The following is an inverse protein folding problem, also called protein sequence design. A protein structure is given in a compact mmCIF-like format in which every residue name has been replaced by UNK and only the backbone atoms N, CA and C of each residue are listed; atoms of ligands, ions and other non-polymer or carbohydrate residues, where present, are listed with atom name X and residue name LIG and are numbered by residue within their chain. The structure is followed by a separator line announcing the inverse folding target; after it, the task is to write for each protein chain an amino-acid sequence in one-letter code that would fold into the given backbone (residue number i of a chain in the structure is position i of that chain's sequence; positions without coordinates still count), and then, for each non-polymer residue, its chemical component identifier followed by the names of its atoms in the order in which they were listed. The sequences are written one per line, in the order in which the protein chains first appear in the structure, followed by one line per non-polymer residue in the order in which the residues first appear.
data_IF_629395816220
#
_entry.id   IF_629395816220
#
_cell.length_a   1.000
_cell.length_b   1.000
_cell.length_c   1.000
_cell.angle_alpha   90.00
_cell.angle_beta   90.00
_cell.angle_gamma   90.00
#
_symmetry.space_group_name_H-M   'P 1'
#
loop_
_entity.id
_entity.type
_entity.pdbx_description
1 polymer ?
#
# COMPACT_ATOMS: atom_id res chain seq x y z
N UNK A 1 5.77 -1.88 -22.85
CA UNK A 1 7.14 -0.49 -22.60
C UNK A 1 7.30 -0.39 -20.29
N UNK A 2 7.95 -1.21 -20.25
CA UNK A 2 7.87 -1.60 -18.84
C UNK A 2 9.24 -0.57 -17.96
N UNK A 3 8.80 0.90 -17.18
CA UNK A 3 9.71 1.78 -16.90
C UNK A 3 10.12 1.43 -15.10
N UNK A 4 11.54 1.19 -15.00
CA UNK A 4 11.94 1.07 -13.29
C UNK A 4 10.99 2.38 -12.73
N UNK A 5 10.23 2.08 -11.98
CA UNK A 5 10.01 3.20 -11.49
C UNK A 5 10.26 2.98 -9.96
N UNK A 6 11.28 4.42 -9.35
CA UNK A 6 11.53 4.41 -7.69
C UNK A 6 10.84 4.28 -6.99
N UNK A 7 10.55 2.89 -5.63
CA UNK A 7 10.06 2.71 -4.97
C UNK A 7 9.75 3.78 -4.31
N UNK A 8 8.60 4.49 -3.89
CA UNK A 8 8.26 5.77 -3.29
C UNK A 8 8.07 5.45 -1.91
N UNK A 9 9.08 5.71 -1.00
CA UNK A 9 8.63 4.95 0.23
C UNK A 9 7.49 5.54 0.78
N UNK A 10 6.03 4.62 0.57
CA UNK A 10 4.78 5.72 1.29
C UNK A 10 4.64 5.65 2.55
N UNK A 11 4.89 7.12 2.85
CA UNK A 11 4.75 7.56 4.49
C UNK A 11 3.69 7.13 4.82
N UNK A 12 3.39 8.22 6.02
CA UNK A 12 2.09 8.54 6.76
C UNK A 12 1.10 8.43 5.05
N UNK A 13 -0.38 8.57 5.84
CA UNK A 13 -1.49 9.01 4.69
C UNK A 13 -1.65 10.10 4.21
N UNK A 14 -1.72 9.96 2.62
CA UNK A 14 -1.24 11.27 1.90
C UNK A 14 -2.03 12.59 2.41
N UNK A 15 -1.66 13.48 2.88
CA UNK A 15 -2.20 14.88 3.13
C UNK A 15 -2.83 15.69 2.19
N UNK A 16 -2.65 15.08 0.97
CA UNK A 16 -3.26 16.05 -0.07
C UNK A 16 -4.71 15.46 -0.44
N UNK A 17 -5.04 14.11 0.32
CA UNK A 17 -6.84 13.67 0.39
C UNK A 17 -7.00 13.42 1.86
N UNK A 18 -7.65 14.70 2.80
CA UNK A 18 -7.93 14.68 3.54
C UNK A 18 -9.16 13.93 3.87
N UNK A 19 -10.27 14.04 2.89
CA UNK A 19 -11.47 13.58 3.02
C UNK A 19 -11.32 11.91 2.94
N UNK A 20 -10.10 11.39 1.86
CA UNK A 20 -10.05 9.70 2.00
C UNK A 20 -9.70 9.15 3.51
N UNK A 21 -9.17 9.68 4.51
CA UNK A 21 -8.85 9.44 5.15
C UNK A 21 -9.57 8.42 6.30
N UNK A 22 -10.82 9.63 6.63
CA UNK A 22 -11.68 8.79 7.60
C UNK A 22 -12.35 7.18 6.83
N UNK A 23 -12.23 7.68 5.58
CA UNK A 23 -12.77 6.05 4.88
C UNK A 23 -11.73 5.28 4.84
N UNK A 24 -10.48 5.37 4.95
CA UNK A 24 -9.56 4.75 5.00
C UNK A 24 -9.54 3.61 6.15
N UNK A 25 -9.82 4.22 7.28
CA UNK A 25 -9.69 3.84 9.02
C UNK A 25 -10.98 3.07 9.21
N UNK A 26 -11.83 3.19 8.16
CA UNK A 26 -13.77 2.30 8.45
C UNK A 26 -13.41 1.07 7.53
N UNK A 27 -12.75 0.98 6.36
CA UNK A 27 -12.81 0.27 4.97
C UNK A 27 -11.77 -1.37 4.81
N UNK A 28 -10.80 0.05 5.16
CA UNK A 28 -9.35 -1.10 4.84
C UNK A 28 -8.39 -1.07 6.13
N UNK A 29 -8.45 -0.51 7.12
CA UNK A 29 -7.22 -0.76 8.29
C UNK A 29 -8.55 -1.79 9.45
N UNK A 30 -8.06 -2.61 9.62
CA UNK A 30 -8.23 -3.80 10.23
C UNK A 30 -7.97 -3.38 11.95
N UNK A 31 -9.00 -3.77 12.67
CA UNK A 31 -8.73 -3.66 13.90
C UNK A 31 -7.64 -5.14 14.47
N UNK A 32 -6.54 -4.32 15.29
CA UNK A 32 -5.54 -5.50 16.15
C UNK A 32 -5.84 -5.60 17.26
N UNK A 33 -5.10 -5.81 18.22
CA UNK A 33 -5.25 -6.03 19.87
C UNK A 33 -4.68 -4.41 20.20
N UNK A 34 -3.79 -4.11 19.36
CA UNK A 34 -2.85 -2.41 19.68
C UNK A 34 -4.12 -1.39 18.86
N UNK A 35 -4.57 -1.82 18.57
CA UNK A 35 -5.45 -0.76 17.93
C UNK A 35 -6.50 -0.99 16.36
N UNK A 36 -6.02 0.41 15.60
CA UNK A 36 -6.01 0.06 14.19
C UNK A 36 -5.07 0.19 13.59
N UNK A 37 -4.98 -1.01 12.19
CA UNK A 37 -3.80 -0.80 11.29
C UNK A 37 -3.65 0.55 10.54
N UNK A 38 -2.56 1.39 11.13
CA UNK A 38 -1.97 2.61 9.45
C UNK A 38 -2.29 2.41 8.62
N UNK A 39 -1.84 3.30 7.67
CA UNK A 39 -1.77 3.34 6.34
C UNK A 39 -0.47 2.33 5.76
N UNK A 40 0.57 2.65 6.38
CA UNK A 40 2.06 1.63 6.29
C UNK A 40 1.67 0.54 6.62
N UNK A 41 1.45 -0.03 7.16
CA UNK A 41 0.84 -1.26 7.69
C UNK A 41 0.20 -1.84 6.82
N UNK A 42 -1.19 -1.24 6.36
CA UNK A 42 -1.82 -1.94 5.35
C UNK A 42 -1.58 -2.03 4.22
N UNK A 43 -0.85 -1.12 3.56
CA UNK A 43 0.19 -0.95 2.62
C UNK A 43 1.30 -2.29 2.05
N UNK A 44 1.94 -2.58 3.59
CA UNK A 44 2.83 -3.96 3.59
C UNK A 44 2.38 -4.73 3.69
N UNK A 45 1.05 -5.19 4.37
CA UNK A 45 0.35 -6.65 4.20
C UNK A 45 -0.43 -6.86 3.05
N UNK A 46 -0.77 -5.83 1.99
CA UNK A 46 -1.34 -5.80 0.61
C UNK A 46 -0.73 -6.25 -0.47
N UNK A 47 1.06 -5.47 -0.42
CA UNK A 47 2.09 -5.73 -1.14
C UNK A 47 2.58 -7.53 -0.64
N UNK A 48 2.61 -7.83 0.59
CA UNK A 48 3.24 -8.82 1.08
C UNK A 48 2.28 -10.13 0.59
N UNK A 49 1.03 -9.95 0.44
CA UNK A 49 -0.01 -10.69 0.33
C UNK A 49 0.27 -10.79 -1.43
N UNK A 50 -0.16 -9.97 -2.24
CA UNK A 50 0.36 -9.64 -3.52
C UNK A 50 1.72 -10.64 -3.93
N UNK A 51 2.80 -10.57 -3.29
CA UNK A 51 4.08 -11.15 -3.31
C UNK A 51 3.81 -12.45 -3.16
N UNK A 52 3.35 -13.19 -1.87
CA UNK A 52 2.41 -14.44 -1.77
C UNK A 52 2.04 -15.00 -3.33
N UNK A 53 1.03 -14.32 -3.75
CA UNK A 53 -0.23 -15.29 -4.30
C UNK A 53 0.58 -15.04 -5.99
N UNK A 54 1.10 -13.84 -6.50
CA UNK A 54 1.61 -13.70 -7.56
C UNK A 54 3.27 -14.49 -7.49
N UNK A 55 3.61 -15.23 -6.17
CA UNK A 55 5.08 -16.01 -6.02
C UNK A 55 6.37 -14.75 -6.95
N UNK A 56 6.34 -13.49 -6.68
CA UNK A 56 6.43 -12.16 -7.33
C UNK A 56 8.19 -12.41 -6.86
N UNK A 57 9.53 -11.96 -7.23
CA UNK A 57 10.35 -12.22 -7.40
C UNK A 57 11.15 -10.67 -7.09
N UNK A 58 11.56 -11.00 -5.91
CA UNK A 58 12.02 -9.23 -5.54
C UNK A 58 12.04 -7.96 -6.68
N UNK A 59 12.64 -8.50 -7.67
CA UNK A 59 12.93 -7.31 -8.58
C UNK A 59 11.03 -6.75 -9.34
N UNK A 60 10.51 -8.12 -9.38
CA UNK A 60 9.11 -7.72 -10.01
C UNK A 60 8.16 -6.91 -8.87
N UNK A 61 8.43 -6.65 -7.60
CA UNK A 61 7.45 -6.72 -6.49
C UNK A 61 7.65 -4.72 -7.03
N UNK A 62 8.63 -4.19 -6.98
CA UNK A 62 8.64 -2.52 -6.91
C UNK A 62 7.78 -1.94 -8.62
N UNK A 63 7.74 -3.37 -9.39
CA UNK A 63 6.92 -2.46 -10.76
C UNK A 63 5.23 -2.76 -10.87
N UNK A 64 4.85 -3.88 -9.49
CA UNK A 64 3.27 -3.35 -9.40
C UNK A 64 2.36 -2.47 -8.98
N UNK A 65 3.53 -1.97 -7.97
CA UNK A 65 2.86 -1.18 -7.03
C UNK A 65 2.52 0.55 -7.75
N UNK A 66 3.06 0.84 -8.65
CA UNK A 66 3.13 2.25 -9.51
C UNK A 66 1.95 2.71 -10.53
N UNK A 67 0.83 2.20 -9.52
CA UNK A 67 -0.32 2.23 -10.91
C UNK A 67 -0.63 3.75 -9.78
N UNK A 68 -0.64 4.81 -10.32
CA UNK A 68 -1.01 6.18 -10.45
C UNK A 68 -2.32 6.20 -10.81
N UNK A 69 -3.66 6.32 -10.13
CA UNK A 69 -4.96 6.65 -9.96
C UNK A 69 -4.86 8.21 -10.24
N UNK A 70 -4.76 8.58 -12.12
CA UNK A 70 -5.22 9.99 -12.51
C UNK A 70 -6.19 10.55 -11.69
#
# INVERSE_FOLDING_TARGET
MVRELERVNQGEFPETAPTANPVFYRTYSRKTENGRETWVEVCDRTINGLRKLGQLTPKKQTYCIGCRVN
#
